data_IF_169743410135
#
_entry.id   IF_169743410135
#
_cell.length_a   1.000
_cell.length_b   1.000
_cell.length_c   1.000
_cell.angle_alpha   90.00
_cell.angle_beta   90.00
_cell.angle_gamma   90.00
#
_symmetry.space_group_name_H-M   'P 1'
#
loop_
_entity.id
_entity.type
_entity.pdbx_description
1 polymer ?
#
# COMPACT_ATOMS: atom_id res chain seq x y z
N UNK A 1 -17.22 -15.39 19.35
CA UNK A 1 -16.20 -14.59 19.91
C UNK A 1 -15.08 -13.51 19.04
N UNK A 2 -14.67 -12.44 19.76
CA UNK A 2 -13.85 -12.06 18.57
C UNK A 2 -12.57 -12.94 18.99
N UNK A 3 -12.11 -12.94 17.65
CA UNK A 3 -10.91 -13.54 17.62
C UNK A 3 -9.90 -12.71 17.62
N UNK A 4 -9.67 -11.56 16.64
CA UNK A 4 -8.92 -10.48 16.92
C UNK A 4 -9.12 -9.29 17.36
N UNK A 5 -9.06 -7.91 17.73
CA UNK A 5 -8.71 -6.50 18.09
C UNK A 5 -8.15 -6.05 17.06
N UNK A 6 -8.91 -5.17 15.89
CA UNK A 6 -8.01 -4.56 15.14
C UNK A 6 -8.19 -2.82 15.47
N UNK A 7 -7.22 -2.25 15.50
CA UNK A 7 -6.81 -0.51 15.06
C UNK A 7 -6.49 -0.52 13.79
N UNK A 8 -7.28 0.57 13.14
CA UNK A 8 -6.92 0.96 11.47
C UNK A 8 -6.45 2.18 11.36
N UNK A 9 -5.51 2.59 10.77
CA UNK A 9 -5.55 3.88 10.41
C UNK A 9 -6.70 4.06 9.43
N UNK A 10 -7.68 5.51 9.58
CA UNK A 10 -8.77 5.61 8.94
C UNK A 10 -8.46 6.91 7.45
N UNK A 11 -8.41 6.77 6.63
CA UNK A 11 -8.80 8.11 5.47
C UNK A 11 -9.64 8.49 5.32
N UNK A 12 -10.41 8.39 6.62
CA UNK A 12 -11.94 9.30 6.85
C UNK A 12 -11.21 10.35 7.31
N UNK A 13 -10.42 10.39 8.45
CA UNK A 13 -9.81 11.31 9.52
C UNK A 13 -8.04 11.71 9.78
N UNK A 14 -7.19 10.82 8.21
CA UNK A 14 -6.23 11.45 7.91
C UNK A 14 -6.03 11.77 7.01
N UNK A 15 -5.61 13.34 7.03
CA UNK A 15 -5.32 14.66 6.42
C UNK A 15 -3.87 14.23 5.44
N UNK A 16 -3.55 14.18 4.53
CA UNK A 16 -2.39 13.30 4.14
C UNK A 16 -1.70 14.94 3.68
N UNK A 17 -2.74 15.99 3.24
CA UNK A 17 -1.59 17.26 3.25
C UNK A 17 -1.08 17.72 4.49
N UNK A 18 -1.08 17.45 5.57
CA UNK A 18 -0.67 17.44 7.09
C UNK A 18 0.99 17.19 7.04
N UNK A 19 1.83 18.12 7.40
CA UNK A 19 3.70 18.12 7.66
C UNK A 19 3.80 17.20 8.37
N UNK A 20 2.83 16.00 9.07
CA UNK A 20 2.91 15.05 9.67
C UNK A 20 2.78 13.50 9.00
N UNK A 21 2.34 14.00 7.39
CA UNK A 21 2.79 13.19 6.35
C UNK A 21 3.50 13.35 5.23
N UNK A 22 3.88 14.85 5.57
CA UNK A 22 5.04 14.95 4.47
C UNK A 22 4.54 15.55 3.19
N UNK A 23 2.92 16.04 3.56
CA UNK A 23 2.20 16.49 1.91
C UNK A 23 2.47 15.35 0.85
N UNK A 24 2.41 13.92 1.32
CA UNK A 24 2.69 12.93 0.40
C UNK A 24 1.62 11.66 0.59
N UNK A 25 1.50 10.85 0.00
CA UNK A 25 0.70 9.95 -0.35
C UNK A 25 1.40 8.52 -0.45
N UNK A 26 1.76 7.65 0.15
CA UNK A 26 2.21 6.56 0.08
C UNK A 26 1.38 5.35 -0.48
N UNK A 27 2.14 4.61 -1.67
CA UNK A 27 1.64 4.08 -2.02
C UNK A 27 1.90 2.14 -2.17
N UNK A 28 1.59 1.58 -1.74
CA UNK A 28 2.21 -0.14 -2.06
C UNK A 28 2.41 -1.02 -3.51
N UNK A 29 3.47 -0.86 -3.61
CA UNK A 29 3.70 -1.53 -5.22
C UNK A 29 3.65 -2.97 -4.86
N UNK A 30 2.65 -3.52 -5.77
CA UNK A 30 2.34 -4.99 -5.41
C UNK A 30 3.72 -6.04 -5.66
N UNK A 31 3.59 -6.92 -5.74
CA UNK A 31 4.18 -7.73 -5.12
C UNK A 31 5.42 -8.75 -6.11
N UNK A 32 4.43 -8.40 -7.37
CA UNK A 32 4.22 -9.09 -8.63
C UNK A 32 4.71 -8.27 -9.92
N UNK A 33 4.97 -6.35 -9.70
CA UNK A 33 5.73 -5.59 -9.66
C UNK A 33 7.41 -5.71 -9.69
N UNK A 34 8.33 -6.01 -10.42
CA UNK A 34 9.60 -5.55 -10.62
C UNK A 34 10.16 -4.18 -10.25
N UNK A 35 9.52 -3.23 -9.20
CA UNK A 35 10.01 -1.94 -8.99
C UNK A 35 10.49 -1.55 -7.59
N UNK A 36 11.75 -1.13 -7.55
CA UNK A 36 12.29 -0.69 -6.52
C UNK A 36 11.49 0.42 -5.42
N UNK A 37 11.78 0.35 -4.12
CA UNK A 37 11.28 1.40 -3.55
C UNK A 37 11.98 2.59 -3.75
N UNK A 38 10.68 3.73 -3.88
CA UNK A 38 11.38 5.70 -4.05
C UNK A 38 10.17 6.34 -4.15
N UNK A 39 10.48 7.52 -4.28
CA UNK A 39 9.57 8.49 -4.65
C UNK A 39 9.87 8.78 -6.28
N UNK A 40 8.12 9.18 -6.04
CA UNK A 40 8.19 9.52 -7.44
C UNK A 40 7.57 10.74 -7.76
N UNK A 41 8.12 11.72 -8.39
CA UNK A 41 7.47 13.08 -8.37
C UNK A 41 6.61 12.86 -10.03
N UNK A 42 5.78 14.21 -9.95
CA UNK A 42 4.55 14.06 -11.23
C UNK A 42 5.47 15.12 -12.18
N UNK A 43 6.08 14.81 -13.43
CA UNK A 43 6.60 15.45 -14.14
C UNK A 43 6.19 15.47 -15.71
N UNK A 44 6.50 15.68 -16.42
CA UNK A 44 6.40 15.76 -17.77
C UNK A 44 6.97 14.40 -18.15
N UNK A 45 6.52 13.49 -18.59
CA UNK A 45 6.65 11.76 -18.84
C UNK A 45 5.97 11.49 -19.74
N UNK A 46 6.71 10.66 -20.91
CA UNK A 46 5.92 10.35 -21.91
C UNK A 46 5.35 8.91 -21.70
N UNK A 47 4.18 8.11 -22.35
CA UNK A 47 3.19 6.80 -21.48
C UNK A 47 4.44 5.93 -21.82
N UNK A 48 5.79 5.92 -21.93
CA UNK A 48 6.73 4.74 -21.70
C UNK A 48 7.89 4.92 -20.49
N UNK A 49 7.50 6.12 -20.03
CA UNK A 49 8.60 6.51 -18.99
C UNK A 49 7.76 7.33 -17.30
N UNK A 50 8.22 6.24 -16.22
CA UNK A 50 8.05 7.21 -15.00
C UNK A 50 9.29 7.98 -14.78
N UNK A 51 9.13 9.00 -13.90
CA UNK A 51 9.85 9.80 -13.23
C UNK A 51 10.43 9.30 -11.50
N UNK A 52 11.14 8.65 -10.99
CA UNK A 52 11.93 8.58 -9.94
C UNK A 52 12.15 9.71 -9.23
N UNK A 53 12.56 10.15 -7.88
CA UNK A 53 12.92 11.29 -7.53
C UNK A 53 14.69 11.34 -7.53
N UNK A 54 14.98 9.83 -7.91
CA UNK A 54 16.77 9.63 -8.05
C UNK A 54 16.71 8.96 -9.37
N UNK A 55 15.84 9.01 -10.71
CA UNK A 55 16.19 8.90 -12.08
C UNK A 55 14.61 8.76 -12.88
N UNK A 56 14.77 8.01 -13.70
CA UNK A 56 13.51 7.27 -14.74
C UNK A 56 13.65 6.35 -14.97
N UNK A 57 12.70 5.56 -14.74
CA UNK A 57 12.38 4.03 -14.83
C UNK A 57 11.90 4.01 -16.33
N UNK A 58 12.52 3.31 -17.31
CA UNK A 58 12.07 3.20 -18.50
C UNK A 58 11.74 1.47 -18.68
N UNK A 59 10.28 1.81 -19.29
CA UNK A 59 10.21 0.55 -19.27
C UNK A 59 9.85 -1.10 -18.55
N UNK A 60 8.89 -0.73 -17.66
CA UNK A 60 8.13 -1.97 -16.72
C UNK A 60 7.40 -2.61 -17.17
N UNK A 61 7.43 -3.25 -18.24
CA UNK A 61 7.00 -4.21 -19.25
C UNK A 61 6.83 -5.52 -17.84
N UNK A 62 5.62 -5.40 -17.17
CA UNK A 62 5.66 -6.45 -16.42
C UNK A 62 4.21 -7.40 -16.60
N UNK A 63 3.22 -6.54 -17.15
CA UNK A 63 1.86 -7.35 -17.11
C UNK A 63 1.12 -6.57 -18.71
N UNK A 64 1.14 -7.39 -19.33
CA UNK A 64 0.27 -6.61 -20.78
C UNK A 64 -1.54 -6.46 -20.34
N UNK A 65 -2.16 -5.92 -20.91
CA UNK A 65 -1.81 -4.79 -21.58
C UNK A 65 -1.38 -3.43 -21.13
N UNK A 66 -1.00 -3.48 -19.09
CA UNK A 66 -0.62 -2.35 -18.72
C UNK A 66 0.56 -2.42 -18.43
N UNK A 67 1.19 -1.38 -18.89
CA UNK A 67 2.98 -0.87 -18.24
C UNK A 67 3.06 -1.08 -16.56
N UNK A 68 3.85 -1.27 -16.00
CA UNK A 68 4.41 -0.32 -14.41
C UNK A 68 4.20 0.82 -14.97
N UNK A 69 4.45 1.25 -15.15
CA UNK A 69 4.19 2.91 -15.76
C UNK A 69 3.17 3.46 -15.93
N UNK A 70 1.86 2.72 -16.42
CA UNK A 70 0.66 2.90 -16.64
C UNK A 70 -0.29 2.75 -14.89
N UNK A 71 0.36 1.95 -13.86
CA UNK A 71 -0.30 1.86 -12.80
C UNK A 71 0.73 2.64 -11.75
N UNK A 72 1.68 3.59 -12.17
CA UNK A 72 2.37 4.17 -10.93
C UNK A 72 2.04 5.95 -11.58
N UNK A 73 1.66 6.44 -12.88
CA UNK A 73 0.63 7.29 -13.62
C UNK A 73 -0.20 7.34 -12.84
N UNK A 74 -1.10 6.19 -12.69
CA UNK A 74 -2.30 6.75 -11.79
C UNK A 74 -2.61 6.41 -10.42
N UNK A 75 -1.16 6.20 -9.98
CA UNK A 75 -0.97 6.51 -8.87
C UNK A 75 -1.01 8.05 -8.31
N UNK A 76 -0.11 8.67 -9.14
CA UNK A 76 0.44 10.04 -9.14
C UNK A 76 -0.30 11.01 -9.73
N UNK A 77 -1.35 10.37 -10.61
CA UNK A 77 -2.78 11.04 -10.76
C UNK A 77 -3.92 11.12 -9.32
N UNK A 78 -3.90 10.16 -8.58
CA UNK A 78 -5.06 9.87 -7.84
C UNK A 78 -4.64 10.47 -6.19
N UNK A 79 -3.29 10.76 -6.32
CA UNK A 79 -2.62 11.86 -5.19
C UNK A 79 -2.76 13.49 -5.31
N UNK A 80 -2.06 13.87 -6.78
CA UNK A 80 -2.51 15.32 -7.35
C UNK A 80 -4.03 15.57 -7.52
N UNK A 81 -5.22 14.90 -7.54
CA UNK A 81 -6.24 14.86 -7.37
C UNK A 81 -6.81 14.83 -5.93
N UNK A 82 -6.35 14.31 -5.24
CA UNK A 82 -6.82 13.76 -3.64
C UNK A 82 -6.61 15.62 -2.75
N UNK A 83 -5.23 15.84 -3.34
CA UNK A 83 -4.68 17.05 -2.84
C UNK A 83 -5.43 18.30 -3.35
N UNK A 84 -5.49 18.32 -5.07
CA UNK A 84 -6.06 19.35 -5.16
C UNK A 84 -8.03 19.64 -5.01
N UNK A 85 -8.78 18.49 -4.36
CA UNK A 85 -9.90 18.26 -3.51
C UNK A 85 -9.47 18.78 -2.31
N UNK A 86 -8.52 18.86 -1.37
CA UNK A 86 -8.46 19.31 -0.32
C UNK A 86 -8.11 20.59 -0.33
N UNK A 87 -7.33 21.41 -1.21
CA UNK A 87 -7.01 23.08 -1.24
C UNK A 87 -7.98 23.57 -2.15
N UNK A 88 -9.29 22.72 -2.43
CA UNK A 88 -10.45 23.54 -3.05
C UNK A 88 -11.59 23.00 -2.06
N UNK A 89 -11.25 23.23 -0.81
CA UNK A 89 -12.09 22.96 0.55
C UNK A 89 -12.69 21.92 0.56
N UNK A 90 -12.60 20.19 0.31
CA UNK A 90 -13.22 19.37 0.32
C UNK A 90 -12.65 18.29 1.56
N UNK A 91 -13.23 17.99 2.74
CA UNK A 91 -12.74 17.55 4.01
C UNK A 91 -12.26 15.96 3.31
N UNK A 92 -11.14 15.47 4.00
CA UNK A 92 -10.26 13.70 4.10
C UNK A 92 -11.26 13.10 3.75
N UNK A 93 -12.31 13.12 4.13
CA UNK A 93 -13.72 12.36 3.93
C UNK A 93 -14.45 12.36 2.83
N UNK A 94 -14.29 13.24 1.72
CA UNK A 94 -14.68 13.39 0.79
C UNK A 94 -14.09 13.29 -0.12
N UNK A 95 -12.97 13.73 -0.11
CA UNK A 95 -11.19 13.74 -1.25
C UNK A 95 -11.06 11.69 -1.37
N UNK A 96 -11.10 11.62 -0.28
CA UNK A 96 -10.18 10.01 -0.27
C UNK A 96 -11.12 8.99 -1.09
N UNK A 97 -12.39 9.61 -1.56
CA UNK A 97 -13.29 9.08 -2.72
C UNK A 97 -12.44 9.03 -3.85
N UNK A 98 -11.16 9.27 -4.44
CA UNK A 98 -10.37 9.23 -5.44
C UNK A 98 -8.89 8.06 -5.42
N UNK A 99 -9.29 7.61 -4.06
CA UNK A 99 -7.78 6.99 -3.90
C UNK A 99 -7.99 5.47 -3.93
N UNK A 100 -7.04 5.15 -4.35
CA UNK A 100 -6.88 3.75 -4.99
C UNK A 100 -6.64 2.68 -3.90
N UNK A 101 -7.46 1.48 -4.02
CA UNK A 101 -6.28 0.22 -2.88
C UNK A 101 -5.32 0.19 -2.58
N UNK A 102 -4.47 0.35 -3.91
CA UNK A 102 -2.74 0.50 -3.49
C UNK A 102 -2.33 1.75 -2.29
N UNK A 103 -3.01 2.56 -1.79
CA UNK A 103 -2.97 3.26 -0.65
C UNK A 103 -2.36 2.72 0.47
N UNK A 104 -1.26 2.91 1.14
CA UNK A 104 -0.86 2.04 2.40
C UNK A 104 -1.73 2.98 3.43
N UNK A 105 -2.43 1.82 4.46
CA UNK A 105 -2.30 1.78 5.78
C UNK A 105 -1.71 1.26 6.13
N UNK A 106 -2.24 1.64 7.77
CA UNK A 106 -1.67 0.97 8.84
C UNK A 106 -2.25 -0.07 9.62
N UNK A 107 -2.08 -1.22 10.12
CA UNK A 107 -3.53 -1.91 11.18
C UNK A 107 -2.76 -2.70 11.97
N UNK A 108 -3.34 -2.28 13.17
CA UNK A 108 -3.02 -2.63 14.75
C UNK A 108 -3.45 -4.15 14.65
N UNK A 109 -3.39 -5.32 14.47
CA UNK A 109 -3.38 -6.51 15.08
C UNK A 109 -3.55 -7.27 16.69
N UNK A 110 -3.94 -7.38 17.54
CA UNK A 110 -4.09 -8.05 18.67
C UNK A 110 -4.94 -9.42 18.32
N UNK A 111 -4.19 -10.06 19.57
CA UNK A 111 -5.08 -11.72 19.40
C UNK A 111 -4.47 -12.79 20.51
N UNK A 112 -4.69 -13.76 20.92
CA UNK A 112 -4.24 -14.87 21.46
C UNK A 112 -3.42 -15.44 20.24
N UNK A 113 -1.94 -16.30 20.78
CA UNK A 113 -1.00 -16.81 20.31
C UNK A 113 -1.77 -18.05 19.44
N UNK A 114 -2.57 -18.78 20.01
CA UNK A 114 -3.61 -19.68 19.49
C UNK A 114 -4.52 -19.37 18.20
N UNK A 115 -5.02 -17.70 18.10
CA UNK A 115 -5.87 -17.22 17.17
C UNK A 115 -4.60 -16.63 16.14
N UNK A 116 -3.42 -16.28 16.36
CA UNK A 116 -2.14 -16.35 15.41
C UNK A 116 -2.02 -17.56 14.38
N UNK A 117 -1.75 -18.89 15.27
CA UNK A 117 -2.15 -20.15 14.64
C UNK A 117 -3.28 -19.90 13.34
N UNK A 118 -4.11 -19.85 13.70
CA UNK A 118 -5.41 -19.57 12.45
C UNK A 118 -5.14 -19.10 11.40
N UNK A 119 -4.51 -17.81 12.14
CA UNK A 119 -4.51 -16.35 11.45
C UNK A 119 -3.46 -17.29 9.69
N UNK A 120 -2.43 -17.97 10.41
CA UNK A 120 -1.06 -18.02 9.14
C UNK A 120 -1.73 -19.78 8.62
N UNK A 121 -2.36 -20.57 9.19
CA UNK A 121 -2.65 -21.49 8.63
C UNK A 121 -3.68 -21.03 7.18
N UNK A 122 -4.79 -19.60 7.60
CA UNK A 122 -5.32 -19.34 6.12
C UNK A 122 -4.61 -18.48 5.17
N UNK A 123 -3.11 -17.53 6.13
CA UNK A 123 -2.51 -16.42 5.20
C UNK A 123 -1.56 -17.03 4.60
N UNK A 124 -0.84 -17.85 5.33
CA UNK A 124 0.55 -18.52 4.29
C UNK A 124 0.11 -19.67 3.79
N UNK A 125 -1.26 -20.33 3.61
CA UNK A 125 -1.33 -21.11 2.02
C UNK A 125 -0.90 -20.87 0.86
N UNK A 126 -0.97 -21.87 -0.17
CA UNK A 126 -0.66 -21.26 -1.58
C UNK A 126 -1.65 -20.69 -2.21
N UNK A 127 -2.83 -21.01 -2.12
CA UNK A 127 -4.45 -20.65 -2.37
C UNK A 127 -4.44 -19.15 -1.74
N UNK A 128 -3.75 -18.63 -0.52
CA UNK A 128 -3.84 -17.32 -0.20
C UNK A 128 -3.62 -16.12 -1.31
N UNK A 129 -4.16 -14.83 -1.23
CA UNK A 129 -3.44 -13.72 -1.94
C UNK A 129 -1.92 -13.50 -1.97
N UNK A 130 -1.58 -13.39 -3.06
CA UNK A 130 0.02 -13.31 -2.97
C UNK A 130 0.62 -11.87 -2.28
N UNK A 131 -0.06 -11.18 -1.65
CA UNK A 131 0.05 -9.61 -1.16
C UNK A 131 -0.50 -10.02 0.54
N UNK A 132 -1.23 -11.09 1.01
CA UNK A 132 -1.48 -11.43 2.07
C UNK A 132 -0.52 -12.34 2.84
N UNK A 133 0.03 -12.99 1.81
CA UNK A 133 1.48 -14.18 1.96
C UNK A 133 2.19 -13.25 2.36
N UNK A 134 2.43 -12.61 1.63
CA UNK A 134 3.74 -11.40 1.43
C UNK A 134 4.27 -11.04 2.89
N UNK A 135 3.25 -10.69 3.93
CA UNK A 135 3.13 -10.05 5.23
C UNK A 135 3.09 -11.20 5.93
N UNK A 136 1.90 -11.95 6.01
CA UNK A 136 2.33 -13.46 6.65
C UNK A 136 3.09 -14.30 6.90
N UNK A 137 4.12 -14.60 5.72
CA UNK A 137 5.16 -15.15 5.63
C UNK A 137 6.13 -14.55 6.78
N UNK A 138 6.98 -14.15 6.76
CA UNK A 138 7.80 -13.05 7.48
C UNK A 138 7.37 -12.88 8.72
N UNK A 139 5.85 -12.48 9.28
CA UNK A 139 5.33 -12.37 10.81
C UNK A 139 5.45 -13.75 11.22
N UNK A 140 4.77 -14.57 10.67
CA UNK A 140 4.88 -16.27 11.04
C UNK A 140 6.61 -16.77 11.27
N UNK A 141 7.23 -16.50 10.94
CA UNK A 141 8.79 -16.47 10.79
C UNK A 141 9.33 -15.75 12.20
N UNK A 142 8.62 -14.59 12.26
CA UNK A 142 9.15 -14.08 13.77
C UNK A 142 8.79 -14.51 14.95
N UNK A 143 7.45 -15.13 14.44
CA UNK A 143 6.62 -15.59 15.94
C UNK A 143 7.70 -16.88 16.45
N UNK A 144 7.66 -17.40 15.45
CA UNK A 144 8.58 -18.74 15.57
C UNK A 144 9.92 -17.96 16.26
N UNK A 145 10.94 -17.80 15.67
CA UNK A 145 12.00 -17.03 16.37
C UNK A 145 11.62 -16.31 17.94
N UNK A 146 10.74 -16.07 18.12
CA UNK A 146 10.26 -15.55 19.77
C UNK A 146 9.82 -16.67 20.24
N UNK A 147 9.62 -17.80 19.52
CA UNK A 147 9.53 -19.43 20.75
C UNK A 147 7.88 -19.55 20.79
N UNK A 148 7.19 -18.76 19.90
CA UNK A 148 5.69 -19.26 20.30
C UNK A 148 5.53 -20.20 19.43
N UNK A 149 4.74 -20.99 19.76
CA UNK A 149 3.94 -22.47 19.09
C UNK A 149 2.49 -22.18 17.90
N UNK A 150 2.79 -22.23 16.89
CA UNK A 150 2.40 -21.44 16.16
C UNK A 150 2.42 -22.64 14.83
#
# INVERSE_FOLDING_TARGET
MRVFSFAQESTRYCNYSKDKFGNELTFIIPCWMDISEGSIELGNYDKTSARYKDGIVRQIDTIPPYTGVDFIRNLCESESDYLLMLNRGWTPQQARAVLPNALKTELVMTGFVSDWKHFFELRCDSAAHTQARELAIPLKEEFIKRGYEI
#
